data_IF_227279233632
#
_entry.id   IF_227279233632
#
_cell.length_a   1.000
_cell.length_b   1.000
_cell.length_c   1.000
_cell.angle_alpha   90.00
_cell.angle_beta   90.00
_cell.angle_gamma   90.00
#
_symmetry.space_group_name_H-M   'P 1'
#
loop_
_entity.id
_entity.type
_entity.pdbx_description
1 polymer ?
#
# COMPACT_ATOMS: atom_id res chain seq x y z
N UNK A 1 23.39 11.63 -114.53
CA UNK A 1 23.96 9.99 -114.69
C UNK A 1 25.06 9.28 -114.00
N UNK A 2 24.95 8.50 -113.18
CA UNK A 2 24.00 7.40 -112.59
C UNK A 2 24.33 7.87 -110.94
N UNK A 3 23.37 7.59 -109.53
CA UNK A 3 23.18 6.48 -108.82
C UNK A 3 24.21 6.78 -107.35
N UNK A 4 23.14 7.45 -106.34
CA UNK A 4 23.58 6.48 -104.79
C UNK A 4 22.21 6.62 -104.41
N UNK A 5 22.27 5.66 -103.14
CA UNK A 5 20.73 5.67 -102.64
C UNK A 5 20.80 5.69 -101.23
N UNK A 6 19.47 6.42 -101.04
CA UNK A 6 19.39 6.74 -99.39
C UNK A 6 18.86 5.53 -98.89
N UNK A 7 19.75 5.43 -97.55
CA UNK A 7 19.11 4.15 -96.80
C UNK A 7 18.29 5.13 -95.50
N UNK A 8 17.13 4.46 -95.40
CA UNK A 8 16.29 4.81 -94.48
C UNK A 8 16.80 4.42 -92.97
N UNK A 9 17.68 5.37 -92.31
CA UNK A 9 17.51 4.92 -90.80
C UNK A 9 16.59 5.05 -89.83
N UNK A 10 16.33 4.06 -89.16
CA UNK A 10 15.23 3.88 -88.16
C UNK A 10 14.74 4.62 -87.12
N UNK A 11 13.36 5.18 -86.82
CA UNK A 11 13.82 6.44 -85.99
C UNK A 11 12.72 5.44 -85.05
N UNK A 12 13.09 3.94 -84.39
CA UNK A 12 13.16 2.53 -83.41
C UNK A 12 13.88 2.63 -82.44
N UNK A 13 15.08 3.31 -82.89
CA UNK A 13 15.56 3.92 -81.63
C UNK A 13 16.02 4.28 -80.51
N UNK A 14 15.26 5.48 -80.54
CA UNK A 14 14.70 6.45 -79.24
C UNK A 14 13.40 5.69 -78.74
N UNK A 15 12.67 5.30 -79.12
CA UNK A 15 11.11 4.63 -78.81
C UNK A 15 11.33 3.53 -78.08
N UNK A 16 12.76 2.66 -78.32
CA UNK A 16 12.44 1.61 -77.79
C UNK A 16 13.74 1.82 -76.09
N UNK A 17 14.40 2.86 -76.37
CA UNK A 17 15.08 3.75 -74.94
C UNK A 17 14.11 3.97 -74.18
N UNK A 18 13.18 4.90 -74.41
CA UNK A 18 12.53 5.41 -73.67
C UNK A 18 11.42 4.51 -73.76
N UNK A 19 11.00 3.33 -73.97
CA UNK A 19 10.17 2.69 -73.27
C UNK A 19 11.06 1.47 -72.29
N UNK A 20 12.10 1.05 -72.22
CA UNK A 20 12.68 0.25 -71.34
C UNK A 20 13.19 1.47 -70.41
N UNK A 21 13.60 2.58 -70.65
CA UNK A 21 14.01 3.40 -69.27
C UNK A 21 12.13 3.63 -68.37
N UNK A 22 11.15 3.58 -69.01
CA UNK A 22 10.03 3.78 -68.66
C UNK A 22 9.85 2.74 -67.88
N UNK A 23 10.06 1.44 -68.52
CA UNK A 23 9.68 0.28 -67.97
C UNK A 23 10.88 -0.39 -66.74
N UNK A 24 12.11 0.64 -66.53
CA UNK A 24 12.98 0.30 -65.68
C UNK A 24 12.34 1.26 -64.77
N UNK A 25 12.14 2.29 -64.76
CA UNK A 25 11.77 2.99 -63.76
C UNK A 25 10.10 2.35 -63.10
N UNK A 26 9.20 2.21 -64.04
CA UNK A 26 8.34 0.99 -63.11
C UNK A 26 8.94 -0.20 -62.69
N UNK A 27 9.74 -0.63 -62.94
CA UNK A 27 9.66 -1.85 -62.13
C UNK A 27 10.74 -1.44 -61.03
N UNK A 28 11.61 -0.23 -60.92
CA UNK A 28 12.32 0.23 -60.04
C UNK A 28 11.18 0.59 -59.11
N UNK A 29 10.06 1.43 -59.53
CA UNK A 29 9.15 1.96 -58.34
C UNK A 29 8.18 0.77 -58.08
N UNK A 30 7.76 -0.33 -58.55
CA UNK A 30 7.10 -1.51 -58.47
C UNK A 30 7.61 -2.34 -57.50
N UNK A 31 9.16 -2.86 -57.54
CA UNK A 31 10.09 -3.08 -56.49
C UNK A 31 10.63 -2.34 -55.14
N UNK A 32 10.43 -1.01 -55.13
CA UNK A 32 10.16 -0.34 -53.94
C UNK A 32 9.14 0.02 -53.50
N UNK A 33 7.57 -0.40 -54.22
CA UNK A 33 6.37 -0.50 -53.34
C UNK A 33 6.50 -1.82 -52.39
N UNK A 34 6.92 -3.06 -53.27
CA UNK A 34 7.32 -4.27 -52.96
C UNK A 34 7.84 -4.48 -51.19
N UNK A 35 9.14 -3.58 -51.17
CA UNK A 35 10.31 -3.34 -50.01
C UNK A 35 9.79 -2.83 -49.13
N UNK A 36 9.01 -1.76 -49.44
CA UNK A 36 8.72 -0.33 -48.62
C UNK A 36 7.74 -1.04 -47.53
N UNK A 37 8.64 -1.27 -46.82
CA UNK A 37 7.29 -1.41 -45.48
C UNK A 37 6.45 -0.30 -45.09
N UNK A 38 5.19 -0.17 -44.30
CA UNK A 38 4.03 0.90 -44.15
C UNK A 38 4.11 0.96 -42.61
N UNK A 39 4.54 -0.55 -41.77
CA UNK A 39 4.28 -0.52 -40.84
C UNK A 39 5.14 0.73 -39.80
N UNK A 40 3.86 1.87 -39.15
CA UNK A 40 5.16 2.32 -38.05
C UNK A 40 5.09 1.97 -37.08
N UNK A 41 6.13 2.24 -36.04
CA UNK A 41 6.50 1.38 -35.16
C UNK A 41 5.26 1.97 -33.82
N UNK A 42 4.83 0.80 -33.11
CA UNK A 42 3.96 0.70 -32.06
C UNK A 42 4.98 1.68 -30.68
N UNK A 43 4.17 2.89 -29.99
CA UNK A 43 5.26 3.38 -28.94
C UNK A 43 3.91 3.27 -27.97
N UNK A 44 4.71 3.17 -26.86
CA UNK A 44 3.66 3.50 -24.96
C UNK A 44 4.82 3.92 -24.13
N UNK A 45 4.31 5.04 -23.28
CA UNK A 45 4.17 5.75 -22.23
C UNK A 45 4.10 5.49 -21.23
N UNK A 46 5.05 4.99 -20.54
CA UNK A 46 4.79 4.68 -19.04
C UNK A 46 5.60 5.83 -17.86
N UNK A 47 4.92 5.91 -17.05
CA UNK A 47 3.84 5.96 -16.10
C UNK A 47 2.54 7.00 -17.07
N UNK A 48 0.96 6.18 -16.75
CA UNK A 48 0.09 7.10 -16.98
C UNK A 48 -0.27 8.14 -16.30
N UNK A 49 0.33 8.71 -15.62
CA UNK A 49 0.11 10.24 -14.68
C UNK A 49 -0.32 10.93 -15.58
N UNK A 50 -0.91 12.01 -15.03
CA UNK A 50 -1.36 13.33 -15.39
C UNK A 50 -0.24 14.02 -14.61
N UNK A 51 0.00 14.23 -13.41
CA UNK A 51 0.76 14.90 -12.48
C UNK A 51 1.97 14.42 -12.09
N UNK A 52 3.40 15.27 -12.67
CA UNK A 52 4.44 13.96 -12.56
C UNK A 52 5.45 15.45 -11.78
N UNK A 53 6.34 14.60 -11.23
CA UNK A 53 8.02 15.87 -10.72
C UNK A 53 9.17 15.30 -11.64
N UNK A 54 9.77 16.13 -11.13
CA UNK A 54 11.27 15.87 -12.37
C UNK A 54 11.72 14.72 -12.01
N UNK A 55 11.91 13.90 -11.41
CA UNK A 55 12.35 13.13 -10.61
C UNK A 55 11.36 11.53 -11.39
N UNK A 56 10.04 11.71 -11.67
CA UNK A 56 9.30 11.10 -12.64
C UNK A 56 10.01 10.10 -13.66
N UNK A 57 10.37 8.72 -13.16
CA UNK A 57 10.73 7.52 -13.93
C UNK A 57 10.23 7.48 -15.16
N UNK A 58 10.19 7.96 -16.24
CA UNK A 58 9.33 7.33 -17.59
C UNK A 58 10.30 6.17 -18.44
N UNK A 59 9.07 5.13 -18.92
CA UNK A 59 9.74 3.95 -19.63
C UNK A 59 9.05 3.81 -20.95
N UNK A 60 9.65 4.61 -22.28
CA UNK A 60 9.34 4.58 -23.35
C UNK A 60 9.26 3.00 -23.95
N UNK A 61 8.33 2.58 -24.65
CA UNK A 61 8.31 1.12 -25.05
C UNK A 61 7.90 1.22 -26.86
N UNK A 62 8.98 0.75 -27.50
CA UNK A 62 8.65 0.62 -28.85
C UNK A 62 8.83 -0.63 -29.60
N UNK A 63 8.07 -0.80 -30.62
CA UNK A 63 8.09 -2.25 -31.06
C UNK A 63 7.55 -2.13 -32.14
N UNK A 64 8.45 -2.83 -33.05
CA UNK A 64 8.23 -2.67 -34.86
C UNK A 64 8.28 -4.26 -35.38
N UNK A 65 7.10 -4.72 -35.72
CA UNK A 65 6.69 -5.92 -35.83
C UNK A 65 7.55 -6.68 -37.33
N UNK A 66 7.34 -5.64 -38.03
CA UNK A 66 8.14 -5.82 -39.51
C UNK A 66 8.76 -5.27 -40.21
N UNK A 67 9.40 -4.41 -38.98
CA UNK A 67 10.99 -3.96 -39.59
C UNK A 67 11.66 -3.70 -37.97
N UNK A 68 12.96 -3.66 -38.24
CA UNK A 68 13.90 -3.08 -36.81
C UNK A 68 13.78 -1.44 -36.51
N UNK A 69 13.97 -1.00 -35.10
CA UNK A 69 13.75 0.43 -35.17
C UNK A 69 15.68 0.74 -35.19
N UNK A 70 15.38 1.71 -35.67
CA UNK A 70 16.89 3.16 -35.83
C UNK A 70 16.79 4.00 -34.78
N UNK A 71 15.90 4.78 -34.07
CA UNK A 71 16.05 6.29 -33.53
C UNK A 71 14.95 6.54 -32.75
N UNK A 72 14.79 6.65 -31.44
CA UNK A 72 14.07 7.26 -30.12
C UNK A 72 14.22 8.27 -30.36
N UNK A 73 13.56 9.29 -30.10
CA UNK A 73 13.95 10.70 -29.39
C UNK A 73 12.76 11.02 -28.44
N UNK A 74 12.93 11.65 -27.68
CA UNK A 74 12.22 12.08 -26.49
C UNK A 74 12.33 13.72 -26.24
N UNK A 75 11.26 14.49 -26.50
CA UNK A 75 11.16 15.46 -26.37
C UNK A 75 9.96 16.49 -25.36
N UNK A 76 10.21 17.07 -24.45
CA UNK A 76 9.52 17.95 -23.68
C UNK A 76 9.37 19.41 -24.62
N UNK A 77 7.85 19.69 -24.77
CA UNK A 77 7.32 21.28 -25.58
C UNK A 77 7.04 21.86 -23.96
N UNK A 78 7.11 22.69 -23.40
CA UNK A 78 6.09 23.67 -22.89
C UNK A 78 6.99 25.00 -23.34
N UNK A 79 5.58 25.68 -23.46
CA UNK A 79 5.41 27.06 -24.06
C UNK A 79 5.46 27.01 -25.52
N UNK A 80 5.30 25.99 -26.04
CA UNK A 80 5.81 25.76 -27.44
C UNK A 80 7.36 25.95 -27.88
N UNK A 81 8.16 26.21 -26.70
CA UNK A 81 9.75 25.53 -26.98
C UNK A 81 10.42 24.18 -26.75
N UNK A 82 10.77 23.23 -27.94
CA UNK A 82 11.43 22.08 -27.43
C UNK A 82 12.57 21.98 -26.44
N UNK A 83 12.87 21.06 -26.03
CA UNK A 83 13.66 20.62 -24.92
C UNK A 83 13.98 19.20 -24.84
N UNK A 84 15.21 19.02 -25.66
CA UNK A 84 15.60 17.61 -25.91
C UNK A 84 15.52 16.82 -24.08
N UNK A 85 15.54 15.73 -24.33
CA UNK A 85 15.51 14.77 -23.18
C UNK A 85 16.22 13.26 -23.42
N UNK A 86 16.03 12.87 -24.66
CA UNK A 86 16.56 11.39 -25.19
C UNK A 86 16.86 11.83 -26.49
N UNK A 87 17.68 11.40 -27.35
CA UNK A 87 18.52 11.25 -28.17
C UNK A 87 18.66 9.76 -28.62
N UNK A 88 18.62 8.43 -28.46
CA UNK A 88 19.02 7.28 -28.81
C UNK A 88 19.01 6.59 -30.22
N UNK A 89 19.91 6.50 -30.21
CA UNK A 89 20.44 5.63 -32.04
C UNK A 89 20.63 4.01 -31.24
N UNK A 90 19.49 3.15 -32.21
CA UNK A 90 19.80 1.76 -31.69
C UNK A 90 20.20 0.63 -32.56
N UNK A 91 20.72 -0.33 -32.24
CA UNK A 91 21.81 -1.41 -33.12
C UNK A 91 20.83 -1.61 -34.31
N UNK A 92 21.71 -1.94 -34.84
CA UNK A 92 20.97 -2.45 -36.20
C UNK A 92 20.07 -4.39 -35.57
N UNK A 93 19.39 -4.40 -36.17
CA UNK A 93 18.39 -5.56 -35.69
C UNK A 93 17.69 -5.85 -34.49
N UNK A 94 17.23 -4.62 -34.09
CA UNK A 94 16.19 -4.76 -32.93
C UNK A 94 15.07 -3.93 -33.00
N UNK A 95 14.16 -5.01 -33.09
CA UNK A 95 12.51 -4.68 -33.47
C UNK A 95 11.65 -4.52 -32.23
N UNK A 96 12.11 -4.19 -30.64
CA UNK A 96 11.63 -3.59 -29.68
C UNK A 96 12.79 -3.11 -28.95
N UNK A 97 12.21 -1.99 -28.51
CA UNK A 97 13.28 -1.03 -27.18
C UNK A 97 12.86 -0.82 -25.72
N UNK A 98 13.42 -0.21 -25.08
CA UNK A 98 12.44 0.09 -24.02
C UNK A 98 13.84 0.75 -23.49
N UNK A 99 13.68 2.64 -23.12
CA UNK A 99 14.53 3.42 -22.87
C UNK A 99 13.80 4.11 -21.70
N UNK A 100 14.30 4.70 -20.32
CA UNK A 100 13.80 5.77 -19.60
C UNK A 100 14.07 7.04 -19.64
N UNK A 101 13.96 8.17 -19.06
CA UNK A 101 14.58 9.00 -19.21
C UNK A 101 13.22 9.90 -17.80
N UNK A 102 14.03 11.11 -17.61
CA UNK A 102 13.37 12.01 -16.58
C UNK A 102 13.06 13.19 -16.87
N UNK A 103 12.56 14.06 -16.09
CA UNK A 103 12.59 15.60 -16.64
C UNK A 103 13.49 16.86 -15.43
N UNK A 104 14.61 15.76 -14.81
CA UNK A 104 15.61 16.32 -14.10
C UNK A 104 15.81 17.66 -15.14
N UNK A 105 16.57 17.50 -16.32
CA UNK A 105 17.15 18.64 -16.89
C UNK A 105 16.15 19.68 -17.69
N UNK A 106 15.17 19.63 -17.01
CA UNK A 106 13.97 20.46 -17.31
C UNK A 106 14.30 21.83 -16.66
N UNK A 107 14.57 23.20 -17.08
CA UNK A 107 14.54 24.40 -16.41
C UNK A 107 13.26 24.81 -15.35
N UNK A 108 12.45 24.75 -15.51
CA UNK A 108 11.20 24.94 -15.23
C UNK A 108 10.65 24.13 -14.07
N UNK A 109 9.97 25.03 -12.97
CA UNK A 109 9.98 24.41 -11.60
C UNK A 109 8.25 23.29 -11.80
N UNK A 110 7.27 24.48 -12.53
CA UNK A 110 6.28 23.69 -13.08
C UNK A 110 5.49 23.93 -14.04
N UNK A 111 4.28 23.92 -14.63
CA UNK A 111 3.14 24.12 -15.58
C UNK A 111 3.45 22.95 -16.63
N UNK A 112 2.34 23.16 -17.46
CA UNK A 112 1.70 22.45 -18.72
C UNK A 112 3.19 21.95 -19.13
N UNK A 113 3.03 20.87 -19.60
CA UNK A 113 4.76 20.20 -20.34
C UNK A 113 4.38 19.23 -21.31
N UNK A 114 4.08 19.14 -23.00
CA UNK A 114 3.78 18.09 -23.99
C UNK A 114 5.01 17.34 -23.97
N UNK A 115 5.21 15.81 -23.04
CA UNK A 115 6.29 14.84 -23.65
C UNK A 115 5.95 14.69 -25.79
N UNK A 116 6.66 14.37 -26.27
CA UNK A 116 6.49 14.06 -27.44
C UNK A 116 7.47 12.94 -27.92
N UNK A 117 7.16 11.95 -27.77
CA UNK A 117 7.80 10.02 -27.98
C UNK A 117 7.84 9.96 -29.47
N UNK A 118 9.24 10.58 -30.58
CA UNK A 118 9.53 9.60 -31.92
C UNK A 118 9.91 8.45 -32.01
N UNK A 119 9.60 7.23 -32.65
CA UNK A 119 10.49 6.27 -33.04
C UNK A 119 10.80 6.32 -34.90
N UNK A 120 11.68 6.00 -34.93
CA UNK A 120 12.08 5.63 -36.56
C UNK A 120 12.84 4.34 -36.67
N UNK A 121 12.02 3.84 -37.43
CA UNK A 121 12.19 2.27 -38.25
C UNK A 121 13.32 2.09 -38.74
N UNK A 122 14.43 1.76 -38.97
CA UNK A 122 15.19 0.94 -40.61
C UNK A 122 14.97 0.84 -42.01
N UNK A 123 13.47 1.01 -42.20
CA UNK A 123 13.43 0.90 -43.58
C UNK A 123 13.67 1.33 -44.58
N UNK A 124 13.50 1.40 -45.86
CA UNK A 124 13.57 1.93 -46.90
C UNK A 124 12.64 2.92 -47.31
N UNK A 125 11.26 2.90 -46.54
CA UNK A 125 10.33 3.82 -46.76
C UNK A 125 11.27 5.53 -46.81
N UNK A 126 10.30 6.25 -46.99
CA UNK A 126 10.23 7.48 -47.53
C UNK A 126 11.43 7.53 -47.95
N UNK A 127 12.03 7.14 -48.97
CA UNK A 127 13.34 7.16 -49.76
C UNK A 127 14.31 7.17 -48.84
N UNK A 128 14.29 6.01 -47.83
CA UNK A 128 15.62 5.89 -46.49
C UNK A 128 15.17 5.99 -45.32
N UNK A 129 14.84 7.33 -45.11
CA UNK A 129 14.35 8.00 -43.82
C UNK A 129 13.96 6.88 -42.82
N UNK A 130 13.31 5.74 -43.13
CA UNK A 130 12.52 4.85 -42.44
C UNK A 130 10.87 5.16 -41.82
N UNK A 131 9.69 4.88 -41.42
CA UNK A 131 8.75 5.53 -40.76
C UNK A 131 8.97 5.38 -39.70
N UNK A 132 8.22 6.70 -39.29
CA UNK A 132 8.07 7.51 -37.61
C UNK A 132 6.65 7.23 -37.25
N UNK A 133 6.89 7.07 -36.08
CA UNK A 133 5.78 7.12 -35.17
C UNK A 133 5.67 8.22 -34.01
N UNK A 134 4.57 8.92 -33.67
CA UNK A 134 5.09 9.81 -33.04
C UNK A 134 3.49 10.00 -32.28
N UNK A 135 4.34 9.60 -30.19
CA UNK A 135 3.12 10.06 -29.21
C UNK A 135 3.22 11.24 -28.67
N UNK A 136 1.85 11.77 -28.40
CA UNK A 136 2.46 12.91 -27.87
C UNK A 136 1.69 13.01 -26.37
N UNK A 137 2.07 13.39 -25.54
CA UNK A 137 1.17 13.36 -24.21
C UNK A 137 1.66 14.78 -23.60
N UNK A 138 -0.11 15.50 -22.98
CA UNK A 138 0.67 16.59 -22.12
C UNK A 138 0.19 16.20 -20.68
N UNK A 139 0.59 16.84 -19.67
CA UNK A 139 1.45 16.58 -18.45
C UNK A 139 1.62 17.88 -17.80
N UNK A 140 0.91 17.91 -16.39
CA UNK A 140 1.40 19.13 -15.67
C UNK A 140 2.74 18.43 -14.87
N UNK A 141 3.17 19.48 -15.41
CA UNK A 141 4.73 19.34 -13.43
C UNK A 141 4.69 19.81 -12.39
N UNK A 142 4.82 19.14 -11.78
CA UNK A 142 4.72 19.73 -10.35
C UNK A 142 6.44 19.72 -9.53
N UNK A 143 6.84 20.61 -8.87
CA UNK A 143 7.76 20.19 -7.77
C UNK A 143 8.18 20.79 -6.64
N UNK A 144 6.25 21.42 -6.33
CA UNK A 144 6.35 22.04 -4.77
C UNK A 144 5.53 20.85 -4.18
N UNK A 145 6.46 20.61 -2.84
CA UNK A 145 5.56 19.53 -1.68
C UNK A 145 4.62 20.30 -1.30
N UNK A 146 3.28 19.86 -1.24
CA UNK A 146 2.13 20.43 -0.28
C UNK A 146 2.41 20.51 1.21
N UNK A 147 2.19 21.70 1.18
CA UNK A 147 2.14 22.63 2.78
C UNK A 147 1.09 21.47 3.59
N UNK A 148 1.39 20.93 4.90
CA UNK A 148 0.58 20.40 5.57
C UNK A 148 0.54 21.56 6.99
N UNK A 149 -0.74 21.52 7.61
CA UNK A 149 -1.49 22.42 8.12
C UNK A 149 -2.00 21.18 9.36
N UNK A 150 -1.65 21.50 10.38
CA UNK A 150 -1.56 20.62 12.11
C UNK A 150 -2.99 21.50 12.38
N UNK A 151 -4.54 20.64 12.63
CA UNK A 151 -5.83 21.27 12.74
C UNK A 151 -5.72 20.91 14.43
N UNK A 152 -4.81 20.12 15.22
CA UNK A 152 -5.58 19.06 16.38
C UNK A 152 -4.21 20.01 16.97
N UNK A 153 -4.45 20.67 18.22
CA UNK A 153 -3.16 21.62 18.83
C UNK A 153 -2.33 20.47 20.22
N UNK A 154 -3.51 19.13 20.68
CA UNK A 154 -2.80 18.75 22.05
C UNK A 154 -2.81 16.94 21.68
N UNK A 155 -1.65 16.35 21.82
CA UNK A 155 -2.10 15.02 21.82
C UNK A 155 -1.08 14.30 22.95
N UNK A 156 -1.80 13.61 23.51
CA UNK A 156 -1.11 13.43 25.29
C UNK A 156 -1.19 11.65 24.87
N UNK A 157 -0.17 11.21 24.88
CA UNK A 157 -0.20 9.42 24.61
C UNK A 157 0.40 8.85 25.97
N UNK A 158 -0.43 7.96 26.55
CA UNK A 158 0.48 6.87 27.54
C UNK A 158 1.28 6.15 26.72
N UNK A 159 1.92 5.58 27.36
CA UNK A 159 2.64 3.91 26.79
C UNK A 159 1.60 3.10 26.70
N UNK A 160 1.40 1.96 25.23
CA UNK A 160 0.24 1.71 24.84
C UNK A 160 -1.24 2.12 24.55
N UNK A 161 -0.99 3.76 24.51
CA UNK A 161 -2.23 4.25 24.51
C UNK A 161 -2.12 5.08 22.98
N UNK A 162 -3.63 5.12 22.57
CA UNK A 162 -4.11 6.15 21.25
C UNK A 162 -4.22 7.82 21.19
N UNK A 163 -3.75 8.00 20.08
CA UNK A 163 -3.84 9.41 19.60
C UNK A 163 -4.20 9.51 18.04
N UNK A 164 -4.99 10.36 17.85
CA UNK A 164 -5.62 11.22 16.82
C UNK A 164 -5.32 12.39 16.06
N UNK A 165 -4.35 13.06 15.41
CA UNK A 165 -4.02 14.00 14.38
C UNK A 165 -4.99 14.36 13.17
N UNK A 166 -5.29 15.22 12.76
CA UNK A 166 -6.18 16.00 12.03
C UNK A 166 -5.07 17.38 11.72
N UNK A 167 -5.35 17.29 10.03
CA UNK A 167 -3.71 17.76 9.18
C UNK A 167 -5.07 18.07 8.02
N UNK A 168 -4.74 19.47 7.04
CA UNK A 168 -5.09 19.75 6.22
C UNK A 168 -4.24 20.08 5.27
N UNK A 169 -4.29 19.86 3.52
CA UNK A 169 -2.79 19.61 2.86
C UNK A 169 -3.15 20.79 2.03
N UNK A 170 -2.43 21.80 0.98
CA UNK A 170 -2.65 22.80 0.36
C UNK A 170 -2.80 22.26 -1.07
N UNK A 171 -3.09 21.11 -1.31
CA UNK A 171 -3.29 20.44 -2.38
C UNK A 171 -3.97 18.76 -2.28
N UNK A 172 -3.91 17.89 -3.49
CA UNK A 172 -4.83 16.71 -3.03
C UNK A 172 -3.72 15.83 -2.65
N UNK A 173 -3.46 15.00 -2.05
CA UNK A 173 -2.55 14.06 -1.35
C UNK A 173 -2.81 12.24 -1.90
N UNK A 174 -2.13 11.30 -2.35
CA UNK A 174 -2.15 10.64 -2.54
C UNK A 174 -1.79 9.29 -1.31
N UNK A 175 -1.43 9.59 -0.69
CA UNK A 175 -0.67 9.19 0.46
C UNK A 175 -0.74 9.71 1.68
N UNK A 176 -0.44 9.86 2.59
CA UNK A 176 -0.34 10.14 4.25
C UNK A 176 -0.99 9.61 5.22
N UNK A 177 0.00 10.32 6.32
CA UNK A 177 -0.27 9.08 7.70
C UNK A 177 0.63 9.64 8.77
N UNK A 178 0.76 9.01 9.71
CA UNK A 178 1.53 9.48 10.70
C UNK A 178 2.94 8.24 10.60
N UNK A 179 4.03 8.84 10.49
CA UNK A 179 4.97 7.34 10.82
C UNK A 179 5.66 8.11 12.23
N UNK A 180 6.47 6.79 12.72
CA UNK A 180 7.37 7.06 13.60
C UNK A 180 8.75 6.88 13.28
N UNK A 181 9.08 8.28 13.36
CA UNK A 181 10.50 8.38 13.18
C UNK A 181 11.83 7.03 13.46
N UNK A 182 12.61 6.41 13.08
CA UNK A 182 13.39 5.87 13.09
C UNK A 182 12.54 4.13 13.67
N UNK A 183 11.64 3.61 12.78
CA UNK A 183 11.45 3.04 12.53
C UNK A 183 10.13 2.41 11.62
N UNK A 184 10.23 1.50 11.29
CA UNK A 184 9.06 1.19 9.65
C UNK A 184 7.46 1.24 10.55
N UNK A 185 7.25 1.93 11.28
CA UNK A 185 5.67 1.82 11.64
C UNK A 185 4.85 3.40 10.91
N UNK A 186 4.19 2.96 10.01
CA UNK A 186 3.58 3.89 9.80
C UNK A 186 1.90 3.51 10.09
N UNK A 187 1.72 4.67 10.25
CA UNK A 187 -0.03 4.58 10.55
C UNK A 187 -0.88 5.86 9.29
N UNK A 188 -1.79 4.93 8.47
CA UNK A 188 -2.54 6.00 7.22
C UNK A 188 -3.64 6.77 7.63
N UNK A 189 -3.32 7.85 7.42
CA UNK A 189 -4.71 8.89 7.35
C UNK A 189 -5.97 8.73 6.04
N UNK A 190 -6.86 9.07 6.73
CA UNK A 190 -8.14 9.20 5.61
C UNK A 190 -8.72 10.45 5.51
N UNK A 191 -8.66 10.70 4.53
CA UNK A 191 -9.62 12.06 4.19
C UNK A 191 -11.36 12.06 4.14
N UNK A 192 -11.72 13.37 5.34
CA UNK A 192 -12.99 13.12 6.04
C UNK A 192 -14.07 14.19 5.15
N UNK A 193 -15.06 13.81 5.24
CA UNK A 193 -16.03 14.89 4.50
C UNK A 193 -16.40 16.39 4.30
N UNK A 194 -15.27 16.73 5.66
CA UNK A 194 -14.64 18.37 5.61
C UNK A 194 -13.34 18.37 4.71
N UNK A 195 -12.74 17.81 4.36
CA UNK A 195 -11.81 18.08 3.48
C UNK A 195 -10.21 18.05 4.54
N UNK A 196 -10.47 17.51 5.78
CA UNK A 196 -9.04 17.49 6.38
C UNK A 196 -9.04 15.95 6.59
N UNK A 197 -7.63 15.56 6.54
CA UNK A 197 -6.93 14.47 6.94
C UNK A 197 -7.23 13.77 8.22
N UNK A 198 -7.38 13.08 8.58
CA UNK A 198 -7.42 12.06 9.87
C UNK A 198 -6.58 10.62 10.19
N UNK A 199 -5.34 10.91 11.13
CA UNK A 199 -4.81 9.84 11.35
C UNK A 199 -4.77 9.35 12.71
N UNK A 200 -5.38 8.19 12.69
CA UNK A 200 -5.28 7.39 14.13
C UNK A 200 -4.03 6.55 14.25
N UNK A 201 -3.41 6.96 15.56
CA UNK A 201 -1.72 6.45 15.78
C UNK A 201 -2.00 6.20 16.92
N UNK A 202 -0.65 5.04 17.81
CA UNK A 202 -0.52 4.89 18.66
C UNK A 202 1.10 5.43 19.53
N UNK A 203 1.51 5.13 20.67
CA UNK A 203 2.75 5.15 20.69
C UNK A 203 2.62 3.59 21.16
N UNK A 204 3.17 2.57 20.85
CA UNK A 204 2.93 1.66 20.97
C UNK A 204 3.98 1.01 22.41
N UNK A 205 3.34 0.02 22.80
CA UNK A 205 3.84 -0.81 24.18
C UNK A 205 4.94 -1.26 24.36
N UNK A 206 5.43 -1.35 23.23
CA UNK A 206 6.92 -2.09 23.01
C UNK A 206 7.79 -0.50 22.76
N UNK A 207 7.26 0.33 22.63
CA UNK A 207 8.19 1.52 22.29
C UNK A 207 8.51 2.35 23.40
N UNK A 208 9.71 2.75 24.08
CA UNK A 208 10.00 3.63 25.41
C UNK A 208 9.35 5.38 24.81
N UNK A 209 8.60 5.85 25.81
CA UNK A 209 8.37 7.25 25.50
C UNK A 209 9.33 7.80 24.84
N UNK A 210 10.46 7.95 25.04
CA UNK A 210 11.58 9.31 24.44
C UNK A 210 12.25 8.16 23.18
N UNK A 211 11.72 7.51 22.29
CA UNK A 211 12.21 7.02 20.91
C UNK A 211 10.52 7.43 20.19
N UNK A 212 9.71 7.46 21.04
CA UNK A 212 8.76 8.43 20.06
C UNK A 212 8.70 9.61 19.71
N UNK A 213 8.73 9.51 18.36
CA UNK A 213 9.06 10.80 17.52
C UNK A 213 7.95 10.84 16.37
N UNK A 214 6.52 10.99 16.02
CA UNK A 214 5.88 10.57 15.45
C UNK A 214 6.35 12.04 14.47
N UNK A 215 5.67 11.78 12.95
CA UNK A 215 5.39 12.68 12.31
C UNK A 215 4.53 12.80 11.47
N UNK A 216 3.45 13.63 11.17
CA UNK A 216 3.00 13.76 9.81
C UNK A 216 3.87 13.70 8.41
N UNK A 217 3.28 12.43 7.57
CA UNK A 217 4.18 12.82 6.30
C UNK A 217 3.06 11.90 5.50
N UNK A 218 3.35 13.26 3.92
CA UNK A 218 2.20 12.89 2.97
C UNK A 218 2.90 13.21 1.59
N UNK A 219 2.42 12.70 0.61
CA UNK A 219 2.75 12.69 -0.80
C UNK A 219 1.73 13.35 -1.62
N UNK A 220 1.88 14.11 -2.32
CA UNK A 220 1.08 14.70 -3.92
C UNK A 220 1.16 13.93 -4.72
N UNK A 221 0.04 14.21 -5.86
CA UNK A 221 0.05 13.45 -7.18
C UNK A 221 1.17 13.42 -8.27
N UNK A 222 1.82 14.20 -7.58
CA UNK A 222 3.42 14.74 -8.40
C UNK A 222 4.90 13.49 -8.02
N UNK A 223 4.27 12.84 -6.44
CA UNK A 223 5.08 12.35 -5.74
C UNK A 223 5.98 12.79 -5.03
N UNK A 224 5.93 14.86 -4.84
CA UNK A 224 6.50 14.81 -3.92
C UNK A 224 6.03 14.95 -2.12
N UNK A 225 7.20 14.56 -1.55
CA UNK A 225 6.93 13.86 -0.57
C UNK A 225 7.12 15.57 0.53
N UNK A 226 6.34 15.38 1.37
CA UNK A 226 6.24 16.56 2.70
C UNK A 226 6.10 15.92 3.81
N UNK A 227 6.89 16.46 5.37
CA UNK A 227 6.25 16.09 6.79
C UNK A 227 6.46 17.10 7.13
N UNK A 228 5.38 17.05 8.24
CA UNK A 228 5.39 18.22 9.45
C UNK A 228 5.21 17.44 11.08
N UNK A 229 5.96 18.39 12.24
CA UNK A 229 5.38 17.88 13.60
C UNK A 229 4.53 18.41 14.11
N UNK A 230 4.07 17.72 14.73
CA UNK A 230 2.90 18.43 15.93
C UNK A 230 3.14 18.15 16.64
N UNK A 231 2.56 19.53 18.04
CA UNK A 231 2.74 18.98 19.41
C UNK A 231 1.89 17.91 20.37
N UNK A 232 3.07 17.17 21.00
CA UNK A 232 2.56 15.82 21.74
C UNK A 232 3.36 15.80 23.10
N UNK A 233 2.70 14.98 23.86
CA UNK A 233 3.22 14.57 25.04
C UNK A 233 3.13 12.98 25.23
N UNK A 234 4.50 12.36 26.09
CA UNK A 234 3.99 11.10 26.33
C UNK A 234 4.39 10.79 27.74
N UNK A 235 3.96 9.36 28.33
CA UNK A 235 3.72 9.14 29.29
C UNK A 235 4.33 7.62 29.28
N UNK A 236 5.11 7.22 30.39
CA UNK A 236 5.64 5.72 30.65
C UNK A 236 4.50 5.14 31.77
N UNK A 237 3.94 3.99 30.94
CA UNK A 237 2.93 3.21 31.86
C UNK A 237 4.16 2.38 33.00
N UNK A 238 3.60 2.01 33.80
CA UNK A 238 4.44 0.81 35.01
C UNK A 238 2.88 0.04 34.79
N UNK A 239 3.84 -1.49 33.85
CA UNK A 239 2.60 -1.98 33.98
C UNK A 239 2.54 -3.70 35.11
N UNK A 240 1.68 -4.30 35.03
CA UNK A 240 1.27 -4.83 35.86
C UNK A 240 2.30 -6.10 35.76
N UNK A 241 3.14 -6.68 37.18
CA UNK A 241 3.98 -8.06 36.81
C UNK A 241 2.92 -9.49 36.83
N UNK A 242 3.18 -10.56 36.62
CA UNK A 242 2.40 -11.96 36.92
C UNK A 242 2.96 -12.95 36.24
N UNK A 243 3.11 -13.66 37.54
CA UNK A 243 4.06 -14.45 36.96
C UNK A 243 2.79 -15.95 37.13
N UNK A 244 2.87 -17.31 36.04
CA UNK A 244 1.83 -18.00 35.37
C UNK A 244 2.87 -19.56 35.45
N UNK A 245 1.89 -20.17 35.90
CA UNK A 245 2.73 -21.41 36.35
C UNK A 245 1.55 -22.43 35.19
N UNK A 246 2.88 -23.11 34.32
CA UNK A 246 2.28 -23.82 32.84
C UNK A 246 2.22 -25.69 33.62
N UNK A 247 1.44 -25.92 33.96
CA UNK A 247 1.21 -27.21 34.18
C UNK A 247 1.38 -28.45 33.36
N UNK A 248 2.16 -29.96 33.93
CA UNK A 248 1.69 -30.42 32.66
C UNK A 248 0.41 -30.79 32.05
N UNK A 249 -0.66 -30.97 32.80
CA UNK A 249 -1.82 -30.91 32.26
C UNK A 249 -2.41 -29.97 31.00
N UNK A 250 -1.90 -28.40 31.84
CA UNK A 250 -2.16 -27.39 30.42
C UNK A 250 -1.70 -27.99 29.40
N UNK A 251 -0.12 -28.70 29.24
CA UNK A 251 0.99 -28.49 28.11
C UNK A 251 0.06 -29.66 27.09
N UNK A 252 -0.36 -30.87 27.97
CA UNK A 252 -0.98 -31.60 27.53
C UNK A 252 -2.16 -31.52 27.00
N UNK A 253 -3.57 -30.43 27.24
CA UNK A 253 -4.62 -30.01 26.72
C UNK A 253 -3.83 -28.89 25.44
N UNK A 254 -2.82 -28.66 25.38
CA UNK A 254 -2.80 -27.42 24.52
C UNK A 254 -1.80 -28.01 22.76
N UNK A 255 -1.14 -29.12 23.47
CA UNK A 255 -0.53 -30.09 22.48
C UNK A 255 -1.32 -30.40 21.03
N UNK A 256 -2.39 -30.90 21.14
CA UNK A 256 -3.29 -31.50 20.23
C UNK A 256 -4.38 -30.27 19.45
N UNK A 257 -4.08 -28.94 20.23
CA UNK A 257 -4.61 -27.78 19.43
C UNK A 257 -3.77 -27.25 18.27
N UNK A 258 -1.76 -27.19 18.37
CA UNK A 258 -0.97 -26.77 17.51
C UNK A 258 0.06 -27.74 16.89
N UNK A 259 -0.46 -28.99 16.77
CA UNK A 259 0.08 -29.96 16.45
C UNK A 259 1.91 -30.13 15.95
N UNK A 260 1.57 -28.92 14.62
CA UNK A 260 2.73 -28.37 14.02
C UNK A 260 3.82 -27.86 14.35
N UNK A 261 3.82 -27.58 15.67
CA UNK A 261 4.61 -26.81 17.20
C UNK A 261 5.12 -28.13 17.97
N UNK A 262 4.24 -28.98 18.30
CA UNK A 262 5.03 -29.75 19.24
C UNK A 262 5.30 -31.56 18.46
N UNK A 263 4.72 -31.78 17.34
CA UNK A 263 5.80 -33.04 16.56
C UNK A 263 6.88 -32.97 16.71
N UNK A 264 7.83 -31.93 16.62
CA UNK A 264 9.27 -32.03 16.37
C UNK A 264 9.58 -31.38 17.48
N UNK A 265 8.98 -31.45 18.34
CA UNK A 265 9.82 -30.61 19.90
C UNK A 265 10.07 -31.31 20.81
N UNK A 266 11.83 -31.47 21.10
CA UNK A 266 12.02 -32.01 22.40
C UNK A 266 11.25 -32.26 23.42
N UNK A 267 10.40 -31.53 23.86
CA UNK A 267 9.24 -31.74 24.92
C UNK A 267 7.98 -31.07 24.65
N UNK A 268 7.45 -31.28 25.68
CA UNK A 268 5.76 -30.62 25.62
C UNK A 268 6.13 -29.08 25.87
N UNK A 269 7.33 -28.51 26.82
CA UNK A 269 7.61 -27.18 27.11
C UNK A 269 8.26 -26.52 26.13
N UNK A 270 8.77 -27.24 25.31
CA UNK A 270 9.72 -26.71 24.13
C UNK A 270 8.34 -26.71 22.86
N UNK A 271 7.54 -27.66 22.98
CA UNK A 271 6.75 -27.18 21.57
C UNK A 271 5.68 -26.11 22.10
N UNK A 272 5.54 -25.73 23.37
CA UNK A 272 4.59 -24.36 23.96
C UNK A 272 5.47 -23.24 24.12
N UNK A 273 6.73 -23.31 24.40
CA UNK A 273 7.56 -21.81 23.96
C UNK A 273 7.58 -21.76 22.92
N UNK A 274 7.75 -22.50 21.49
CA UNK A 274 7.58 -22.12 20.23
C UNK A 274 6.50 -21.76 19.83
N UNK A 275 4.86 -22.32 20.57
CA UNK A 275 4.05 -21.40 20.26
C UNK A 275 3.45 -20.06 21.03
N UNK A 276 4.36 -19.99 21.50
CA UNK A 276 4.15 -18.74 22.58
C UNK A 276 4.84 -17.76 22.17
N UNK A 277 6.09 -18.01 21.19
CA UNK A 277 6.93 -17.01 20.85
C UNK A 277 6.76 -16.79 19.33
N UNK A 278 7.09 -18.17 18.51
CA UNK A 278 6.64 -18.42 16.93
C UNK A 278 5.02 -18.14 16.96
N UNK A 279 4.01 -18.76 17.32
CA UNK A 279 2.89 -18.28 16.46
C UNK A 279 2.09 -16.91 16.97
N UNK A 280 2.94 -16.80 18.13
CA UNK A 280 2.69 -15.10 18.38
C UNK A 280 3.35 -14.11 17.12
N UNK A 281 4.19 -13.87 16.75
CA UNK A 281 4.85 -13.28 16.05
C UNK A 281 4.14 -13.61 14.49
N UNK A 282 4.09 -14.41 14.23
CA UNK A 282 2.53 -14.96 12.91
C UNK A 282 1.27 -14.19 13.23
N UNK A 283 0.95 -14.33 14.31
CA UNK A 283 -0.60 -13.94 14.51
C UNK A 283 -0.05 -12.15 14.74
N UNK A 284 0.49 -11.47 15.06
CA UNK A 284 1.25 -10.28 14.83
C UNK A 284 1.22 -9.53 13.52
N UNK A 285 1.74 -10.42 12.19
CA UNK A 285 2.08 -10.14 11.09
C UNK A 285 0.74 -10.32 10.46
N UNK A 286 -0.33 -11.77 10.57
CA UNK A 286 -2.02 -11.92 10.39
C UNK A 286 -2.64 -10.69 10.51
N UNK A 287 -2.25 -9.94 12.08
CA UNK A 287 -3.38 -8.64 12.42
C UNK A 287 -2.80 -7.59 11.52
N UNK A 288 -1.56 -7.18 11.08
CA UNK A 288 -1.25 -6.37 10.23
C UNK A 288 -1.36 -6.42 8.92
N UNK A 289 -2.00 -7.38 8.24
CA UNK A 289 -2.65 -7.76 7.13
C UNK A 289 -4.01 -7.84 6.82
N UNK A 290 -4.61 -8.26 8.21
CA UNK A 290 -6.09 -7.86 8.28
C UNK A 290 -6.87 -6.38 9.14
N UNK A 291 -5.43 -5.23 9.12
CA UNK A 291 -5.53 -4.45 9.18
C UNK A 291 -5.75 -2.95 8.29
N UNK A 292 -5.10 -3.91 6.90
CA UNK A 292 -4.82 -2.94 5.81
C UNK A 292 -6.66 -3.07 5.05
N UNK A 293 -7.30 -4.07 5.87
CA UNK A 293 -8.54 -4.29 5.00
C UNK A 293 -9.50 -3.30 6.38
N UNK A 294 -9.94 -1.86 5.83
CA UNK A 294 -10.42 -0.60 6.73
C UNK A 294 -11.32 0.32 5.32
N UNK A 295 -11.94 0.58 6.09
CA UNK A 295 -13.25 1.48 5.62
C UNK A 295 -12.50 3.62 6.45
N UNK A 296 -12.54 3.66 5.13
CA UNK A 296 -11.77 5.16 5.08
C UNK A 296 -12.92 5.96 6.36
N UNK A 297 -14.30 6.30 6.75
CA UNK A 297 -14.86 6.58 7.49
C UNK A 297 -15.28 5.81 9.18
N UNK A 298 -15.32 6.55 9.99
CA UNK A 298 -16.05 6.09 11.04
C UNK A 298 -17.15 5.51 11.22
N UNK A 299 -16.97 4.11 11.50
CA UNK A 299 -18.52 3.46 11.21
C UNK A 299 -18.92 3.37 13.04
N UNK A 300 -18.18 3.75 13.88
CA UNK A 300 -18.27 3.36 15.54
C UNK A 300 -19.01 5.01 15.64
N UNK A 301 -19.41 5.14 16.67
CA UNK A 301 -19.82 6.46 17.64
C UNK A 301 -19.69 6.08 19.12
N UNK A 302 -19.58 7.05 19.99
CA UNK A 302 -18.93 7.26 21.78
C UNK A 302 -18.34 5.80 21.87
N UNK A 303 -19.04 5.50 23.29
CA UNK A 303 -17.82 4.45 23.91
C UNK A 303 -17.93 3.26 23.05
N UNK A 304 -16.99 2.45 23.54
CA UNK A 304 -17.03 0.83 23.00
C UNK A 304 -17.36 0.17 24.22
N UNK A 305 -18.58 -0.42 23.89
CA UNK A 305 -18.68 -1.89 25.02
C UNK A 305 -18.16 -2.68 25.63
N UNK A 306 -17.46 -2.71 26.60
CA UNK A 306 -17.13 -3.99 27.57
C UNK A 306 -17.82 -4.80 27.81
N UNK A 307 -17.33 -6.55 27.72
CA UNK A 307 -18.69 -7.43 28.03
C UNK A 307 -18.56 -7.45 29.46
N UNK A 308 -19.67 -7.40 30.01
CA UNK A 308 -19.74 -8.00 31.43
C UNK A 308 -18.74 -8.87 32.37
N UNK A 309 -18.53 -8.42 33.20
CA UNK A 309 -17.77 -9.70 34.19
C UNK A 309 -16.59 -8.80 34.84
N UNK A 310 -15.48 -10.00 34.81
CA UNK A 310 -14.43 -9.90 36.09
C UNK A 310 -13.12 -9.63 34.98
N UNK A 311 -12.72 -8.38 35.25
CA UNK A 311 -11.47 -8.58 34.48
C UNK A 311 -10.33 -9.84 35.08
N UNK A 312 -9.30 -10.51 34.36
CA UNK A 312 -8.62 -11.70 35.01
C UNK A 312 -6.86 -11.27 34.60
N UNK A 313 -7.17 -10.17 33.35
CA UNK A 313 -5.67 -10.25 33.01
C UNK A 313 -5.85 -8.84 32.31
N UNK A 314 -4.95 -7.74 32.43
CA UNK A 314 -4.90 -6.74 31.97
C UNK A 314 -3.92 -6.16 30.83
N UNK A 315 -4.45 -5.01 29.72
CA UNK A 315 -3.36 -4.94 28.53
C UNK A 315 -2.16 -4.15 28.89
N UNK A 316 -1.05 -4.65 28.65
CA UNK A 316 0.57 -4.54 29.26
C UNK A 316 1.00 -5.55 30.11
N UNK A 317 -0.05 -6.58 30.51
CA UNK A 317 0.25 -7.17 32.11
C UNK A 317 2.21 -8.36 31.17
N UNK A 318 2.44 -7.88 32.37
CA UNK A 318 4.22 -8.27 31.85
C UNK A 318 4.38 -9.90 32.35
N UNK A 319 4.28 -10.91 31.52
CA UNK A 319 3.89 -12.47 32.27
C UNK A 319 5.23 -13.13 31.82
N UNK A 320 5.59 -13.81 33.50
CA UNK A 320 6.94 -14.80 33.26
C UNK A 320 5.96 -16.05 33.16
N UNK A 321 6.70 -16.99 32.72
CA UNK A 321 6.15 -18.25 32.74
C UNK A 321 7.10 -19.34 33.54
N UNK A 322 6.17 -20.27 33.79
CA UNK A 322 6.96 -20.86 35.11
C UNK A 322 6.59 -22.49 34.50
N UNK A 323 7.62 -23.45 34.44
CA UNK A 323 7.50 -24.36 34.25
C UNK A 323 8.54 -25.19 35.57
N UNK A 324 7.96 -26.04 36.57
CA UNK A 324 8.66 -26.62 37.80
C UNK A 324 9.55 -25.45 38.48
N UNK A 325 8.82 -24.39 38.72
CA UNK A 325 9.63 -23.45 39.00
C UNK A 325 10.97 -22.87 38.68
N UNK A 326 10.67 -23.21 37.31
CA UNK A 326 11.93 -22.59 36.43
C UNK A 326 11.22 -21.47 35.39
N UNK A 327 12.04 -20.67 35.04
CA UNK A 327 11.33 -19.66 34.25
C UNK A 327 11.56 -20.04 32.39
N UNK A 328 10.64 -20.82 31.99
CA UNK A 328 10.88 -20.79 30.71
C UNK A 328 10.73 -19.59 29.58
N UNK A 329 9.62 -18.48 30.12
CA UNK A 329 9.37 -18.11 29.17
C UNK A 329 8.90 -16.02 29.73
N UNK A 330 9.22 -15.25 28.76
CA UNK A 330 8.20 -13.45 28.84
C UNK A 330 7.10 -13.63 28.21
N UNK A 331 6.01 -13.18 28.00
CA UNK A 331 5.10 -12.19 27.14
C UNK A 331 4.27 -11.19 27.68
N UNK A 332 4.25 -10.55 26.88
CA UNK A 332 3.13 -9.07 26.91
C UNK A 332 1.86 -9.53 26.66
N UNK A 333 0.84 -9.16 27.83
CA UNK A 333 -0.64 -9.17 27.50
C UNK A 333 -1.39 -8.22 26.13
N UNK A 334 -1.94 -8.45 25.17
CA UNK A 334 -1.99 -7.90 24.39
C UNK A 334 -3.56 -7.13 24.05
N UNK A 335 -4.34 -6.98 25.15
CA UNK A 335 -6.04 -7.34 25.51
C UNK A 335 -6.05 -7.01 27.23
N UNK A 336 -7.41 -7.54 27.24
CA UNK A 336 -8.14 -7.60 28.62
C UNK A 336 -8.59 -9.05 28.15
N UNK A 337 -8.42 -9.70 29.65
CA UNK A 337 -8.76 -11.04 30.02
C UNK A 337 -10.46 -10.86 30.85
N UNK A 338 -12.13 -11.04 30.30
CA UNK A 338 -12.88 -10.90 30.46
C UNK A 338 -13.84 -11.72 30.97
N UNK A 339 -13.80 -12.61 32.31
CA UNK A 339 -14.55 -13.63 32.17
C UNK A 339 -15.88 -13.57 33.18
N UNK A 340 -16.89 -14.42 33.03
CA UNK A 340 -17.81 -14.19 33.13
C UNK A 340 -18.48 -15.72 33.70
N UNK A 341 -20.09 -16.30 33.26
CA UNK A 341 -20.15 -17.17 32.94
C UNK A 341 -19.82 -18.29 32.22
N UNK A 342 -19.67 -19.47 31.83
CA UNK A 342 -19.12 -20.17 30.67
C UNK A 342 -20.18 -19.96 29.38
N UNK A 343 -19.44 -20.17 28.15
CA UNK A 343 -20.13 -19.83 27.15
C UNK A 343 -21.31 -18.35 27.12
N UNK A 344 -20.59 -17.13 27.58
CA UNK A 344 -21.34 -15.65 27.71
C UNK A 344 -21.11 -15.28 26.65
N UNK A 345 -22.55 -14.83 26.27
CA UNK A 345 -22.73 -14.04 24.41
C UNK A 345 -21.53 -13.02 24.78
N UNK A 346 -21.36 -13.08 23.53
CA UNK A 346 -20.05 -11.76 23.41
C UNK A 346 -20.49 -10.65 22.45
N UNK A 347 -20.97 -9.34 23.39
CA UNK A 347 -21.62 -8.15 22.13
C UNK A 347 -20.29 -7.49 20.95
N UNK A 348 -20.29 -7.02 20.00
CA UNK A 348 -19.62 -5.65 19.39
C UNK A 348 -19.81 -5.02 19.95
N UNK A 349 -18.35 -4.55 20.60
CA UNK A 349 -17.99 -3.43 21.28
C UNK A 349 -18.36 -2.33 20.69
N UNK A 350 -18.49 -1.75 19.60
CA UNK A 350 -19.37 -0.69 18.54
C UNK A 350 -19.69 -1.16 17.44
N UNK A 351 -20.46 -0.67 16.62
CA UNK A 351 -20.45 -0.48 14.72
C UNK A 351 -19.75 -0.79 14.27
N UNK A 352 -19.32 -1.56 13.02
CA UNK A 352 -18.52 -1.91 11.93
C UNK A 352 -19.04 -3.05 11.03
N UNK A 353 -17.53 -3.64 10.73
CA UNK A 353 -18.14 -4.31 9.88
C UNK A 353 -16.96 -5.31 10.00
N UNK A 354 -17.65 -6.99 9.73
CA UNK A 354 -16.38 -8.33 10.07
C UNK A 354 -15.70 -8.10 9.36
N UNK A 355 -14.29 -8.06 9.73
CA UNK A 355 -13.37 -8.31 8.60
C UNK A 355 -12.53 -9.77 9.18
N UNK A 356 -12.15 -10.29 9.77
CA UNK A 356 -12.04 -11.65 10.26
C UNK A 356 -12.66 -12.42 11.11
N UNK A 357 -13.17 -13.55 11.01
CA UNK A 357 -14.09 -14.49 11.54
C UNK A 357 -13.48 -16.52 11.59
N UNK A 358 -12.85 -16.29 11.87
CA UNK A 358 -12.22 -18.03 11.61
C UNK A 358 -11.23 -18.30 13.14
N UNK A 359 -10.40 -19.32 12.98
CA UNK A 359 -9.55 -19.69 14.09
C UNK A 359 -8.10 -19.04 13.81
N UNK A 360 -7.32 -18.20 14.76
CA UNK A 360 -6.03 -17.46 14.48
C UNK A 360 -5.60 -17.71 15.55
N UNK A 361 -4.78 -18.73 15.64
CA UNK A 361 -3.00 -19.65 16.50
C UNK A 361 -3.40 -19.09 17.73
N UNK A 362 -2.77 -18.60 18.44
CA UNK A 362 -2.81 -18.50 19.99
C UNK A 362 -3.92 -17.64 20.30
N UNK A 363 -4.46 -17.20 19.75
CA UNK A 363 -6.05 -16.23 19.85
C UNK A 363 -7.12 -17.64 19.82
N UNK A 364 -6.86 -18.53 19.14
CA UNK A 364 -8.06 -19.47 18.50
C UNK A 364 -9.19 -18.85 17.86
N UNK A 365 -10.24 -19.49 18.19
CA UNK A 365 -11.84 -18.64 17.24
C UNK A 365 -11.92 -17.01 17.63
N UNK A 366 -11.32 -15.98 16.49
CA UNK A 366 -11.74 -14.96 16.49
C UNK A 366 -12.81 -14.54 15.65
N UNK A 367 -13.06 -13.23 16.47
CA UNK A 367 -13.87 -12.28 15.08
C UNK A 367 -12.92 -10.82 15.49
N UNK A 368 -12.43 -10.29 14.13
CA UNK A 368 -11.77 -8.82 14.04
C UNK A 368 -12.97 -8.02 13.27
N UNK A 369 -13.87 -6.79 14.00
CA UNK A 369 -14.18 -5.71 13.69
C UNK A 369 -13.98 -4.59 13.45
N UNK A 370 -13.90 -4.14 11.79
CA UNK A 370 -13.40 -2.98 11.54
C UNK A 370 -13.94 -1.83 11.95
N UNK A 371 -13.54 -0.88 12.61
CA UNK A 371 -14.70 0.57 12.84
C UNK A 371 -14.46 1.28 12.11
N UNK A 372 -13.40 0.92 10.74
CA UNK A 372 -12.89 2.21 9.98
C UNK A 372 -11.74 3.35 10.35
N UNK A 373 -10.96 3.73 9.38
CA UNK A 373 -10.01 4.38 9.65
C UNK A 373 -8.53 3.59 10.58
N UNK A 374 -8.61 2.22 10.33
CA UNK A 374 -7.53 1.33 10.87
C UNK A 374 -8.06 1.42 12.20
N UNK A 375 -9.04 1.12 12.83
CA UNK A 375 -9.11 0.91 14.44
C UNK A 375 -10.21 -0.33 14.40
N UNK A 376 -9.57 -1.48 14.79
CA UNK A 376 -10.41 -2.31 14.69
C UNK A 376 -10.30 -3.22 16.37
N UNK A 377 -11.20 -3.85 16.72
CA UNK A 377 -11.78 -4.80 17.82
C UNK A 377 -11.35 -6.40 17.35
N UNK A 378 -10.68 -7.08 18.30
CA UNK A 378 -10.72 -8.62 18.38
C UNK A 378 -11.08 -9.10 19.55
N UNK A 379 -11.99 -10.09 19.62
CA UNK A 379 -12.57 -10.86 20.42
C UNK A 379 -11.96 -12.55 20.13
N UNK A 380 -11.47 -12.84 21.01
CA UNK A 380 -10.62 -14.42 20.97
C UNK A 380 -11.15 -15.34 22.04
N UNK A 381 -10.63 -16.65 21.81
CA UNK A 381 -10.59 -17.54 22.65
C UNK A 381 -12.30 -18.13 22.88
N UNK A 382 -12.94 -17.94 21.18
CA UNK A 382 -14.45 -18.18 21.33
C UNK A 382 -14.49 -19.37 21.43
N UNK A 383 -16.39 -19.94 21.88
CA UNK A 383 -16.48 -21.32 21.62
C UNK A 383 -17.44 -21.62 20.23
N UNK A 384 -17.87 -20.28 19.53
CA UNK A 384 -18.29 -20.18 18.54
C UNK A 384 -18.66 -18.74 18.23
N UNK A 385 -18.75 -18.39 17.02
CA UNK A 385 -19.05 -17.52 15.66
C UNK A 385 -19.99 -17.51 15.07
N UNK A 386 -20.96 -16.54 15.47
CA UNK A 386 -22.63 -15.83 15.01
C UNK A 386 -22.66 -15.19 13.43
N UNK A 387 -21.52 -14.79 13.34
CA UNK A 387 -21.14 -13.90 12.31
C UNK A 387 -19.95 -13.90 11.09
N UNK A 388 -20.36 -13.94 9.86
CA UNK A 388 -19.49 -14.27 9.08
C UNK A 388 -18.49 -12.90 8.34
N UNK A 389 -17.72 -12.99 7.63
CA UNK A 389 -16.67 -11.77 6.98
C UNK A 389 -17.55 -10.50 6.06
N UNK A 390 -17.81 -9.76 6.05
CA UNK A 390 -18.48 -8.65 5.81
C UNK A 390 -19.43 -8.25 6.36
N UNK A 391 -20.26 -9.21 7.29
CA UNK A 391 -21.21 -8.98 7.89
C UNK A 391 -21.41 -7.31 8.99
N UNK A 392 -22.30 -6.35 8.35
CA UNK A 392 -22.22 -5.18 9.50
C UNK A 392 -22.94 -5.57 10.62
N UNK A 393 -22.28 -5.11 11.83
CA UNK A 393 -22.63 -5.33 13.04
C UNK A 393 -23.19 -3.86 13.55
N UNK A 394 -24.03 -4.34 14.50
CA UNK A 394 -24.04 -2.83 15.69
C UNK A 394 -23.59 -3.24 16.60
N UNK A 395 -23.46 -1.79 17.94
CA UNK A 395 -22.98 -1.71 18.82
C UNK A 395 -23.91 -3.21 19.68
N UNK A 396 -23.44 -3.65 20.70
CA UNK A 396 -24.27 -4.62 21.50
C UNK A 396 -24.83 -6.20 20.99
N UNK A 397 -24.61 -6.26 19.74
CA UNK A 397 -25.02 -7.03 18.84
C UNK A 397 -24.23 -8.42 18.96
N UNK A 398 -24.58 -9.62 19.65
CA UNK A 398 -24.01 -11.11 19.76
C UNK A 398 -23.43 -11.43 18.51
N UNK A 399 -22.19 -11.46 18.68
CA UNK A 399 -20.86 -11.86 17.61
C UNK A 399 -20.74 -13.42 17.92
N UNK A 400 -20.36 -14.04 18.86
CA UNK A 400 -20.72 -15.18 19.34
C UNK A 400 -20.26 -15.83 21.14
N UNK A 401 -19.80 -16.63 21.28
CA UNK A 401 -19.68 -17.04 22.93
C UNK A 401 -18.33 -17.35 23.20
N UNK A 402 -18.23 -16.21 24.35
CA UNK A 402 -16.65 -17.03 24.89
C UNK A 402 -16.35 -18.60 25.23
N UNK A 403 -15.02 -18.93 25.02
CA UNK A 403 -14.71 -20.41 25.16
C UNK A 403 -13.25 -20.55 25.38
N UNK A 404 -12.74 -21.75 25.20
CA UNK A 404 -11.27 -22.20 25.63
C UNK A 404 -10.60 -22.51 24.56
N UNK A 405 -10.79 -21.66 23.04
CA UNK A 405 -9.74 -22.23 22.09
C UNK A 405 -8.85 -21.46 21.78
N UNK A 406 -7.77 -22.08 21.32
CA UNK A 406 -6.55 -21.45 21.48
C UNK A 406 -5.94 -21.53 22.86
N UNK A 407 -4.82 -20.56 22.95
CA UNK A 407 -3.74 -21.00 24.33
C UNK A 407 -4.96 -20.48 25.24
N UNK A 408 -5.74 -20.63 25.22
CA UNK A 408 -6.76 -19.93 26.33
C UNK A 408 -6.33 -21.06 28.09
N UNK A 409 -6.35 -20.55 28.79
CA UNK A 409 -6.26 -21.09 30.31
C UNK A 409 -7.69 -21.57 31.04
N UNK A 410 -8.95 -20.44 30.45
CA UNK A 410 -10.05 -21.11 31.23
C UNK A 410 -11.15 -20.13 30.32
N UNK A 411 -12.45 -20.45 30.40
CA UNK A 411 -13.57 -19.25 29.91
C UNK A 411 -13.65 -18.52 29.81
N UNK A 412 -13.11 -17.41 29.06
CA UNK A 412 -13.00 -15.81 29.22
C UNK A 412 -13.00 -15.50 27.83
N UNK A 413 -13.32 -14.14 27.38
CA UNK A 413 -13.07 -13.53 26.21
C UNK A 413 -11.87 -12.62 26.08
N UNK A 414 -11.07 -12.98 26.08
CA UNK A 414 -9.70 -11.97 24.80
C UNK A 414 -10.94 -11.07 24.16
N UNK A 415 -10.08 -9.70 24.97
CA UNK A 415 -11.17 -8.37 24.18
C UNK A 415 -9.61 -7.76 23.65
N UNK A 416 -9.39 -7.38 22.26
CA UNK A 416 -8.32 -6.13 22.05
C UNK A 416 -8.44 -4.93 21.56
N UNK A 417 -8.04 -3.85 21.38
CA UNK A 417 -7.87 -2.77 20.28
C UNK A 417 -7.07 -2.47 19.71
N UNK A 418 -7.10 -2.37 18.42
CA UNK A 418 -6.13 -2.76 17.27
C UNK A 418 -5.81 -1.19 16.60
N UNK A 419 -5.08 -0.31 16.53
CA UNK A 419 -5.10 0.38 15.67
C UNK A 419 -3.89 0.64 14.40
N UNK A 420 -4.30 0.14 12.90
CA UNK A 420 -3.24 -0.32 12.12
C UNK A 420 -2.58 -1.68 12.73
N UNK A 421 -3.17 -2.85 13.24
CA UNK A 421 -2.47 -3.97 13.45
C UNK A 421 -1.91 -3.94 14.77
N UNK A 422 -1.45 -2.74 15.39
CA UNK A 422 -1.06 -2.52 16.63
C UNK A 422 -1.43 -2.44 18.13
N UNK A 423 -1.75 -3.33 18.95
CA UNK A 423 -2.40 -3.07 19.97
C UNK A 423 -2.55 -1.84 20.65
N UNK A 424 -3.44 -1.73 21.40
CA UNK A 424 -3.63 -0.49 22.43
C UNK A 424 -4.24 -0.74 23.63
N UNK A 425 -4.56 -0.16 24.57
CA UNK A 425 -5.18 -0.20 25.68
C UNK A 425 -6.88 0.14 25.60
N UNK A 426 -7.17 -1.18 25.51
CA UNK A 426 -8.99 -0.84 25.50
C UNK A 426 -9.46 -0.12 26.80
N UNK A 427 -9.06 0.52 27.75
CA UNK A 427 -9.28 1.21 29.33
C UNK A 427 -10.05 2.78 28.45
N UNK A 428 -9.26 3.09 27.24
CA UNK A 428 -9.38 4.62 26.83
C UNK A 428 -10.77 4.33 26.17
N UNK A 429 -10.63 3.55 25.01
CA UNK A 429 -12.10 3.16 24.20
C UNK A 429 -13.02 2.88 24.77
N UNK A 430 -13.37 2.09 25.89
CA UNK A 430 -14.09 2.20 27.16
C UNK A 430 -15.15 3.14 27.65
N UNK A 431 -13.99 4.37 27.85
CA UNK A 431 -14.46 6.24 28.69
C UNK A 431 -14.93 6.69 27.58
N UNK A 432 -16.11 7.12 27.30
CA UNK A 432 -16.89 8.08 26.18
C UNK A 432 -16.70 9.25 26.35
N UNK A 433 -15.82 9.97 27.44
CA UNK A 433 -15.56 11.05 27.47
C UNK A 433 -14.26 11.37 27.19
N UNK A 434 -13.33 10.64 27.46
CA UNK A 434 -11.88 9.98 26.32
C UNK A 434 -11.76 10.17 25.20
N UNK A 435 -12.57 9.14 24.38
CA UNK A 435 -12.93 9.14 23.00
C UNK A 435 -13.80 10.08 22.24
N UNK A 436 -14.54 10.93 23.05
CA UNK A 436 -15.23 12.43 22.47
C UNK A 436 -13.50 13.19 22.53
N UNK A 437 -12.89 13.58 23.44
CA UNK A 437 -12.07 14.43 23.58
C UNK A 437 -10.49 14.40 22.94
N UNK A 438 -10.30 13.14 23.02
CA UNK A 438 -9.04 12.80 22.27
C UNK A 438 -9.42 11.96 20.99
N UNK A 439 -10.44 11.65 20.32
CA UNK A 439 -10.49 10.97 18.97
C UNK A 439 -11.78 11.70 18.55
N UNK A 440 -13.05 11.67 19.03
CA UNK A 440 -14.02 12.22 18.24
C UNK A 440 -14.29 13.42 17.96
N UNK A 441 -13.65 14.43 18.85
CA UNK A 441 -13.32 16.35 18.48
C UNK A 441 -11.92 16.23 17.54
N UNK A 442 -11.51 14.96 16.88
CA UNK A 442 -10.37 15.32 16.06
C UNK A 442 -11.42 15.24 14.64
N UNK A 443 -12.00 14.38 14.38
CA UNK A 443 -12.71 14.28 13.42
C UNK A 443 -13.74 15.01 12.97
N UNK A 444 -14.53 15.92 13.66
CA UNK A 444 -15.72 16.69 13.81
C UNK A 444 -14.70 18.29 13.50
N UNK A 445 -13.86 18.59 13.37
CA UNK A 445 -13.62 20.07 13.64
C UNK A 445 -13.43 20.45 11.48
N UNK A 446 -14.61 21.78 11.22
CA UNK A 446 -13.99 23.14 11.98
C UNK A 446 -15.53 23.35 13.07
N UNK A 447 -15.29 24.46 13.79
CA UNK A 447 -16.23 25.77 13.60
C UNK A 447 -15.46 26.63 13.21
#
# INVERSE_FOLDING_TARGET
MPRSTAKSRSRFLPTALIILLVAGITGLAFWYFLLADRTEPELRLSPQAIVVSKHTRFSVEAQDADSTLSRITVTAIMHGDPYPLLDQTLAPGQQTAELSFTLEELLFDSGEVVIEVTATDSSVANFGEGNTATLSRSLNLDTEPPQLFIQSLEHNLSQGGSGAVSFQASEEIVNAGVVLQDSDIFFPAFEQDNGNYVCLFTLPYFMAPEDFKPLVVAQDSAGNPAQTSFHYTTKATEYRQRTINVPDSFLERIAPEFPEYFENAPSLVEGYIRVNNELRADNQEALYSIAEDTTTAPQWSGRFLRMAGETTAFFGDQRTYLYNDEVIDFQVHLGYDLASVRHDNVPAANNGTVVYAQELGIYGRSVVIDHGMSLQTIYSHLSGINVSVGDFVEQGQTIGQTGITGLAGGDHLHFGVLIGGIAVTPKEWWDGEWVALNIANRLLQPE
#
